data_IF_241787448413
#
_entry.id   IF_241787448413
#
_cell.length_a   1.000
_cell.length_b   1.000
_cell.length_c   1.000
_cell.angle_alpha   90.00
_cell.angle_beta   90.00
_cell.angle_gamma   90.00
#
_symmetry.space_group_name_H-M   'P 1'
#
loop_
_entity.id
_entity.type
_entity.pdbx_description
1 polymer ?
#
# COMPACT_ATOMS: atom_id res chain seq x y z
N UNK A 1 10.46 10.67 -13.49
CA UNK A 1 9.82 10.61 -12.11
C UNK A 1 9.62 9.85 -11.53
N UNK A 2 9.81 10.19 -9.95
CA UNK A 2 9.49 9.47 -9.19
C UNK A 2 8.46 9.29 -8.21
N UNK A 3 8.21 8.20 -7.41
CA UNK A 3 6.62 8.28 -7.24
C UNK A 3 6.81 7.30 -5.93
N UNK A 4 6.17 7.72 -4.49
CA UNK A 4 6.50 7.48 -3.36
C UNK A 4 5.63 6.97 -2.92
N UNK A 5 5.41 6.04 -2.64
CA UNK A 5 4.13 5.34 -1.77
C UNK A 5 4.21 5.19 -0.11
N UNK A 6 3.01 5.44 0.52
CA UNK A 6 3.33 5.55 1.89
C UNK A 6 2.45 4.27 2.53
N UNK A 7 2.63 3.69 3.00
CA UNK A 7 1.86 2.19 3.35
C UNK A 7 2.00 2.54 5.25
N UNK A 8 0.60 2.32 6.04
CA UNK A 8 0.63 2.35 7.53
C UNK A 8 1.05 0.97 7.64
N UNK A 9 1.96 1.15 8.80
CA UNK A 9 2.45 0.14 9.73
C UNK A 9 1.35 -0.31 11.02
N UNK A 10 0.08 0.30 10.79
CA UNK A 10 -0.48 -0.05 12.25
C UNK A 10 -1.39 -1.41 11.41
N UNK A 11 -0.92 -2.23 12.59
CA UNK A 11 -1.28 -3.89 12.37
C UNK A 11 -2.45 -4.16 13.40
N UNK A 12 -3.25 -4.01 14.02
CA UNK A 12 -3.90 -3.77 15.38
C UNK A 12 -5.12 -2.61 15.02
N UNK A 13 -6.47 -3.46 15.14
CA UNK A 13 -7.68 -2.70 15.47
C UNK A 13 -7.96 -2.03 16.90
N UNK A 14 -6.97 -0.83 17.09
CA UNK A 14 -6.99 -0.43 18.36
C UNK A 14 -7.17 -1.47 19.64
N UNK A 15 -7.52 -1.55 20.63
CA UNK A 15 -8.27 -2.38 21.77
C UNK A 15 -9.14 -3.75 21.28
N UNK A 16 -9.05 -3.50 20.00
CA UNK A 16 -10.33 -4.85 19.99
C UNK A 16 -9.39 -6.49 19.52
N UNK A 17 -8.35 -6.52 19.66
CA UNK A 17 -7.07 -7.60 19.39
C UNK A 17 -7.45 -8.09 17.97
N UNK A 18 -8.23 -7.32 16.89
CA UNK A 18 -8.10 -8.01 15.46
C UNK A 18 -7.36 -7.41 14.65
N UNK A 19 -6.95 -8.38 13.68
CA UNK A 19 -5.93 -7.72 13.06
C UNK A 19 -6.29 -6.72 12.03
N UNK A 20 -5.39 -5.24 11.49
CA UNK A 20 -5.96 -4.33 10.36
C UNK A 20 -4.41 -3.68 9.89
N UNK A 21 -4.45 -3.24 8.95
CA UNK A 21 -3.29 -2.87 7.81
C UNK A 21 -3.36 -2.02 7.08
N UNK A 22 -2.71 -1.81 5.56
CA UNK A 22 -3.04 -1.60 4.35
C UNK A 22 -3.77 -2.71 3.35
N UNK A 23 -4.24 -2.09 2.61
CA UNK A 23 -4.95 -3.24 1.98
C UNK A 23 -4.35 -3.25 0.71
N UNK A 24 -3.93 -4.74 0.30
CA UNK A 24 -2.88 -5.03 -0.82
C UNK A 24 -3.44 -4.67 -2.32
N UNK A 25 -4.69 -4.78 -2.34
CA UNK A 25 -5.19 -4.33 -4.31
C UNK A 25 -5.26 -3.32 -4.25
N UNK A 26 -5.54 -1.73 -3.12
CA UNK A 26 -5.54 -0.34 -2.86
C UNK A 26 -3.64 -0.25 -3.65
N UNK A 27 -2.98 -1.21 -2.93
CA UNK A 27 -1.39 -0.80 -3.48
C UNK A 27 -1.16 -1.49 -4.66
N UNK A 28 -1.48 -2.67 -4.65
CA UNK A 28 -0.96 -3.33 -6.12
C UNK A 28 -1.88 -2.91 -7.27
N UNK A 29 -2.75 -2.52 -7.63
CA UNK A 29 -3.37 -1.99 -8.49
C UNK A 29 -2.72 -0.90 -9.32
N UNK A 30 -2.38 0.44 -8.05
CA UNK A 30 -1.86 1.49 -8.68
C UNK A 30 -0.25 1.11 -8.88
N UNK A 31 0.70 0.46 -8.10
CA UNK A 31 1.74 -0.17 -8.23
C UNK A 31 1.80 -0.93 -9.44
N UNK A 32 1.38 -1.68 -9.76
CA UNK A 32 1.21 -2.23 -11.32
C UNK A 32 0.97 -1.01 -12.38
N UNK A 33 -0.14 -0.28 -12.49
CA UNK A 33 -0.94 0.33 -13.70
C UNK A 33 0.91 1.68 -13.62
N UNK A 34 1.65 1.87 -12.54
CA UNK A 34 2.32 2.46 -12.93
C UNK A 34 3.99 2.01 -13.09
N UNK A 35 4.16 0.86 -12.82
CA UNK A 35 4.97 0.08 -13.38
C UNK A 35 5.32 -0.67 -14.79
N UNK A 36 4.09 -0.36 -15.35
CA UNK A 36 3.76 -1.36 -16.56
C UNK A 36 4.03 0.23 -17.24
N UNK A 37 4.15 1.24 -16.75
CA UNK A 37 4.48 2.76 -17.63
C UNK A 37 5.98 3.07 -17.40
N UNK A 38 6.46 2.23 -16.93
CA UNK A 38 7.76 2.28 -16.56
C UNK A 38 8.04 3.68 -15.41
N UNK A 39 7.52 3.71 -14.98
CA UNK A 39 7.36 4.46 -13.69
C UNK A 39 8.21 3.85 -12.50
N UNK A 40 9.23 4.59 -12.14
CA UNK A 40 10.20 3.99 -10.75
C UNK A 40 9.63 4.71 -10.08
N UNK A 41 9.40 3.47 -8.94
CA UNK A 41 8.49 3.92 -7.70
C UNK A 41 9.56 3.74 -6.38
#
# INVERSE_FOLDING_TARGET
MKVLFVLTSHSELDNTGKKTGFWVEEFAAHYYSLADKGVAT
#
